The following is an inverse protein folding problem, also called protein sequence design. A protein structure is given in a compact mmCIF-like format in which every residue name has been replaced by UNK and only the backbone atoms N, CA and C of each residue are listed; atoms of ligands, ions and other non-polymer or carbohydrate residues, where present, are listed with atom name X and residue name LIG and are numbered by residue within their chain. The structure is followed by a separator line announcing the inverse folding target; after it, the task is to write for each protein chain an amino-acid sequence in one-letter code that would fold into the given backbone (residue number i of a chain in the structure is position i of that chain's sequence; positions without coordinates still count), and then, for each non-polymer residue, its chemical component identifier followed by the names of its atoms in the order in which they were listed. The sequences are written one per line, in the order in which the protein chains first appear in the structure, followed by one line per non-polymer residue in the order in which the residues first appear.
data_IF_085911534995
#
_entry.id   IF_085911534995
#
_cell.length_a   1.000
_cell.length_b   1.000
_cell.length_c   1.000
_cell.angle_alpha   90.00
_cell.angle_beta   90.00
_cell.angle_gamma   90.00
#
_symmetry.space_group_name_H-M   'P 1'
#
loop_
_entity.id
_entity.type
_entity.pdbx_description
1 polymer ?
#
# COMPACT_ATOMS: atom_id res chain seq x y z
N UNK A 1 39.89 38.07 51.98
CA UNK A 1 40.83 37.85 50.77
C UNK A 1 39.94 39.15 49.83
N UNK A 2 40.54 40.04 49.54
CA UNK A 2 39.42 40.54 48.35
C UNK A 2 39.74 40.74 47.03
N UNK A 3 38.73 41.09 46.21
CA UNK A 3 39.19 42.04 45.17
C UNK A 3 39.16 41.46 43.56
N UNK A 4 38.67 41.98 42.41
CA UNK A 4 38.65 41.84 40.96
C UNK A 4 39.62 40.78 40.05
N UNK A 5 38.93 41.00 38.71
CA UNK A 5 38.18 41.39 37.57
C UNK A 5 38.45 40.65 36.47
N UNK A 6 37.48 40.48 35.30
CA UNK A 6 37.30 40.56 34.24
C UNK A 6 38.41 40.38 33.10
N UNK A 7 38.01 39.49 31.96
CA UNK A 7 36.82 39.76 30.61
C UNK A 7 37.67 38.72 29.57
N UNK A 8 37.82 38.33 28.48
CA UNK A 8 36.76 38.58 27.53
C UNK A 8 36.19 37.45 26.56
N UNK A 9 35.78 37.13 25.54
CA UNK A 9 35.48 37.14 24.23
C UNK A 9 34.86 35.44 24.59
N UNK A 10 33.75 35.17 23.13
CA UNK A 10 33.74 35.42 21.88
C UNK A 10 32.39 35.48 21.70
N UNK A 11 31.88 36.37 20.69
CA UNK A 11 30.10 36.34 20.21
C UNK A 11 30.71 35.61 18.87
N UNK A 12 30.17 34.42 18.58
CA UNK A 12 30.14 34.57 17.08
C UNK A 12 28.93 33.85 16.88
N UNK A 13 28.56 35.40 15.96
CA UNK A 13 26.91 35.10 15.53
C UNK A 13 27.44 34.17 13.82
N UNK A 14 26.51 33.21 13.36
CA UNK A 14 26.72 32.52 12.16
C UNK A 14 25.26 32.46 12.07
N UNK A 15 24.87 33.81 11.29
CA UNK A 15 23.65 33.89 10.39
C UNK A 15 24.03 33.41 8.98
N UNK A 16 23.33 32.50 8.88
CA UNK A 16 23.31 31.52 7.34
C UNK A 16 21.24 31.64 7.10
N UNK A 17 20.89 32.59 6.77
CA UNK A 17 19.74 32.14 5.65
C UNK A 17 20.33 31.50 4.19
N UNK A 18 19.91 30.39 4.47
CA UNK A 18 19.83 29.70 3.31
C UNK A 18 18.35 29.92 2.51
N UNK A 19 18.04 30.63 2.35
CA UNK A 19 16.47 30.75 1.65
C UNK A 19 16.74 29.46 0.05
N UNK A 20 16.09 28.18 0.66
CA UNK A 20 15.73 26.86 -0.62
C UNK A 20 14.54 27.12 -1.27
N UNK A 21 14.99 28.55 -2.61
CA UNK A 21 14.02 28.46 -4.06
C UNK A 21 14.21 27.42 -4.27
N UNK A 22 12.74 26.89 -4.26
CA UNK A 22 12.63 25.38 -5.41
C UNK A 22 11.74 26.40 -6.01
N UNK A 23 12.94 26.33 -7.67
CA UNK A 23 12.43 26.16 -9.03
C UNK A 23 12.67 24.94 -9.05
N UNK A 24 11.50 23.92 -9.64
CA UNK A 24 11.43 23.11 -10.52
C UNK A 24 10.03 23.33 -11.09
N UNK A 25 10.59 24.04 -12.45
CA UNK A 25 10.72 23.43 -13.32
C UNK A 25 9.76 23.12 -14.59
N UNK A 26 9.97 23.57 -15.63
CA UNK A 26 8.17 23.12 -16.83
C UNK A 26 8.46 21.94 -17.26
N UNK A 27 7.77 21.17 -17.06
CA UNK A 27 6.98 20.31 -18.16
C UNK A 27 7.84 19.02 -18.58
N UNK A 28 7.47 17.93 -18.04
CA UNK A 28 7.55 16.86 -18.90
C UNK A 28 6.24 15.80 -17.92
N UNK A 29 5.19 15.32 -18.99
CA UNK A 29 4.21 14.17 -18.53
C UNK A 29 4.39 13.09 -16.94
N UNK A 30 5.04 13.70 -15.90
CA UNK A 30 5.64 12.20 -14.91
C UNK A 30 3.71 12.12 -14.11
N UNK A 31 3.65 11.38 -14.28
CA UNK A 31 2.03 10.50 -13.90
C UNK A 31 2.02 10.80 -12.46
N UNK A 32 1.27 12.00 -12.10
CA UNK A 32 0.66 12.64 -10.55
C UNK A 32 0.92 11.33 -9.50
N UNK A 33 1.88 11.14 -8.73
CA UNK A 33 2.22 10.54 -7.96
C UNK A 33 2.09 10.45 -6.63
N UNK A 34 1.62 10.26 -5.61
CA UNK A 34 1.37 10.34 -4.14
C UNK A 34 1.14 9.19 -3.51
N UNK A 35 1.39 9.73 -2.23
CA UNK A 35 0.66 8.18 -0.88
C UNK A 35 -0.84 8.68 -1.03
N UNK A 36 -0.69 7.34 -0.27
CA UNK A 36 -2.56 7.62 -0.48
C UNK A 36 -2.38 7.83 0.75
N UNK A 37 -3.92 9.00 1.06
CA UNK A 37 -4.20 10.44 1.96
C UNK A 37 -4.68 9.14 2.97
N UNK A 38 -5.29 7.97 3.22
CA UNK A 38 -5.60 7.01 4.20
C UNK A 38 -5.92 5.67 3.35
N UNK A 39 -5.35 4.79 4.80
CA UNK A 39 -5.33 3.23 4.55
C UNK A 39 -6.38 2.58 5.84
N UNK A 40 -7.36 1.65 5.70
CA UNK A 40 -8.14 1.43 6.58
C UNK A 40 -8.71 -0.22 5.94
N UNK A 41 -9.75 -0.62 6.70
CA UNK A 41 -10.26 -2.40 6.44
C UNK A 41 -10.97 -1.56 5.44
N UNK A 42 -11.47 -2.67 4.64
CA UNK A 42 -12.21 -2.72 3.76
C UNK A 42 -13.78 -2.69 3.94
N UNK A 43 -14.38 -1.54 3.18
CA UNK A 43 -15.87 -1.59 3.79
C UNK A 43 -17.30 -2.29 2.79
N UNK A 44 -16.68 -3.21 1.62
CA UNK A 44 -17.18 -4.06 1.23
C UNK A 44 -16.98 -5.21 1.91
N UNK A 45 -18.11 -5.75 2.30
CA UNK A 45 -18.53 -7.38 3.00
C UNK A 45 -18.09 -8.58 1.95
N UNK A 46 -16.98 -9.16 2.37
CA UNK A 46 -16.44 -10.32 2.54
C UNK A 46 -17.30 -11.68 2.64
N UNK A 47 -17.20 -12.35 1.52
CA UNK A 47 -17.61 -14.11 1.64
C UNK A 47 -16.85 -14.80 2.43
N UNK A 48 -15.75 -14.64 3.56
CA UNK A 48 -14.71 -14.91 4.72
C UNK A 48 -14.77 -13.86 5.43
N UNK A 49 -15.23 -13.80 6.53
CA UNK A 49 -16.04 -13.29 7.70
C UNK A 49 -15.13 -11.93 8.68
N UNK A 50 -15.98 -10.77 8.79
CA UNK A 50 -15.47 -9.55 9.45
C UNK A 50 -13.99 -9.28 9.29
N UNK A 51 -13.59 -8.71 8.78
CA UNK A 51 -12.41 -7.94 7.98
C UNK A 51 -12.50 -6.46 8.84
N UNK A 52 -12.52 -6.31 9.39
CA UNK A 52 -12.45 -5.01 10.66
C UNK A 52 -10.86 -4.79 10.83
N UNK A 53 -10.45 -5.27 9.97
CA UNK A 53 -9.17 -5.83 9.72
C UNK A 53 -8.37 -5.82 8.83
N UNK A 54 -7.47 -5.08 8.16
CA UNK A 54 -6.61 -5.25 6.91
C UNK A 54 -6.01 -6.56 6.62
N UNK A 55 -6.35 -7.26 5.71
CA UNK A 55 -6.22 -8.52 5.38
C UNK A 55 -4.76 -8.17 4.09
N UNK A 56 -3.93 -8.86 4.36
CA UNK A 56 -2.86 -9.33 3.31
C UNK A 56 -2.08 -10.65 2.97
N UNK A 57 -1.76 -11.48 2.05
CA UNK A 57 -1.19 -12.65 2.13
C UNK A 57 -1.92 -13.79 0.84
N UNK A 58 -0.92 -14.96 1.12
CA UNK A 58 -1.78 -16.24 0.16
C UNK A 58 -1.13 -17.66 0.99
N UNK A 59 -2.61 -18.16 0.77
CA UNK A 59 -2.44 -18.97 2.34
C UNK A 59 -3.64 -19.59 2.43
N UNK A 60 -3.95 -20.84 3.16
CA UNK A 60 -5.07 -21.30 3.48
C UNK A 60 -5.06 -20.89 4.91
N UNK A 61 -4.03 -20.65 5.79
CA UNK A 61 -4.37 -19.91 7.25
C UNK A 61 -4.11 -18.37 7.59
N UNK A 62 -4.16 -17.79 8.63
CA UNK A 62 -4.31 -17.06 9.26
C UNK A 62 -2.88 -17.11 10.00
N UNK A 63 -1.74 -17.35 9.64
CA UNK A 63 -0.59 -17.46 10.08
C UNK A 63 0.24 -16.09 9.43
N UNK A 64 1.77 -16.05 10.33
CA UNK A 64 2.59 -14.64 9.82
C UNK A 64 3.00 -15.32 8.37
N UNK A 65 3.01 -16.67 7.89
CA UNK A 65 4.09 -17.06 6.81
C UNK A 65 3.05 -16.88 5.78
N UNK A 66 1.53 -16.74 5.78
CA UNK A 66 1.03 -17.14 4.90
C UNK A 66 0.29 -15.82 4.85
N UNK A 67 -0.89 -15.55 5.83
CA UNK A 67 -2.18 -14.96 5.34
C UNK A 67 -2.03 -13.66 6.99
N UNK A 68 -1.59 -12.70 6.62
CA UNK A 68 -1.26 -11.44 7.59
C UNK A 68 -2.26 -10.28 7.77
N UNK A 69 -2.51 -10.04 9.34
CA UNK A 69 -3.10 -8.41 9.55
C UNK A 69 -2.16 -7.59 9.49
N UNK A 70 -1.85 -6.78 8.72
CA UNK A 70 -1.20 -5.69 8.82
C UNK A 70 -1.58 -4.04 8.89
N UNK A 71 -1.11 -3.39 9.96
CA UNK A 71 -1.38 -1.96 10.31
C UNK A 71 -1.47 -1.14 9.47
N UNK A 72 -2.60 -0.61 9.37
CA UNK A 72 -2.35 0.80 8.24
C UNK A 72 -0.46 1.42 8.07
N UNK A 73 -0.29 1.50 8.93
CA UNK A 73 1.21 2.02 8.87
C UNK A 73 2.33 0.69 8.42
N UNK A 74 1.85 -0.43 8.20
CA UNK A 74 3.17 -1.74 7.73
C UNK A 74 2.46 -1.23 5.76
N UNK A 75 1.99 -0.64 5.70
CA UNK A 75 1.72 -0.15 4.07
C UNK A 75 2.13 0.95 3.76
N UNK A 76 2.90 0.57 2.96
CA UNK A 76 3.24 2.05 1.91
C UNK A 76 2.02 2.22 0.49
N UNK A 77 1.90 2.52 0.83
CA UNK A 77 0.52 2.91 -0.89
C UNK A 77 0.67 4.31 -1.64
N UNK A 78 1.38 3.75 -2.77
CA UNK A 78 1.41 4.87 -4.18
C UNK A 78 0.32 5.05 -4.92
N UNK A 79 -0.40 6.11 -5.22
CA UNK A 79 -1.36 6.40 -6.26
C UNK A 79 -0.90 7.39 -7.40
N UNK A 80 -1.11 6.51 -8.30
CA UNK A 80 -0.78 6.97 -9.45
C UNK A 80 -1.73 7.48 -10.30
N UNK A 81 -2.30 8.60 -10.67
CA UNK A 81 -3.24 9.50 -11.60
C UNK A 81 -4.38 9.69 -10.52
N UNK A 82 -5.92 9.77 -11.57
CA UNK A 82 -7.06 10.25 -10.66
C UNK A 82 -8.06 9.40 -11.55
N UNK A 83 -9.19 9.25 -10.95
CA UNK A 83 -10.51 9.09 -11.11
C UNK A 83 -10.07 7.64 -12.18
N UNK A 84 -10.56 7.84 -13.48
CA UNK A 84 -10.42 6.63 -14.12
C UNK A 84 -8.90 6.16 -14.75
N UNK A 85 -8.31 6.95 -14.52
CA UNK A 85 -6.35 6.40 -14.85
C UNK A 85 -6.54 6.09 -14.09
N UNK A 86 -6.68 6.12 -12.22
CA UNK A 86 -6.30 5.87 -10.96
C UNK A 86 -5.13 4.70 -11.15
N UNK A 87 -4.14 4.15 -10.91
CA UNK A 87 -3.55 3.45 -10.36
C UNK A 87 -3.26 2.95 -8.73
N UNK A 88 -3.12 1.85 -8.32
CA UNK A 88 -2.61 1.74 -7.20
C UNK A 88 -1.88 0.83 -6.81
N UNK A 89 -0.69 1.13 -6.19
CA UNK A 89 0.72 0.24 -5.58
C UNK A 89 0.71 -0.13 -4.31
N UNK A 90 0.46 -1.06 -3.55
CA UNK A 90 0.57 -1.56 -2.33
C UNK A 90 1.91 -2.38 -2.15
N UNK A 91 2.47 -2.36 -1.03
CA UNK A 91 3.79 -2.71 -0.92
C UNK A 91 3.58 -2.86 0.80
N UNK A 92 3.89 -3.77 1.39
CA UNK A 92 4.35 -4.89 2.68
C UNK A 92 5.27 -5.04 3.16
N UNK A 93 5.50 -5.01 4.52
CA UNK A 93 6.74 -5.50 5.20
C UNK A 93 7.16 -6.69 4.68
N UNK A 94 6.71 -7.76 4.16
CA UNK A 94 6.42 -9.00 4.25
C UNK A 94 7.01 -9.17 2.74
N UNK A 95 7.04 -8.07 2.16
CA UNK A 95 7.56 -8.39 0.86
C UNK A 95 6.62 -8.40 -0.50
N UNK A 96 5.60 -8.02 -0.03
CA UNK A 96 4.07 -8.72 -0.95
C UNK A 96 4.44 -7.21 -1.96
N UNK A 97 4.10 -6.95 -3.08
CA UNK A 97 3.71 -5.97 -3.73
C UNK A 97 2.46 -6.19 -4.58
N UNK A 98 1.42 -5.16 -4.77
CA UNK A 98 0.22 -5.45 -5.41
C UNK A 98 0.00 -4.12 -6.54
N UNK A 99 -0.46 -4.27 -7.57
CA UNK A 99 -0.40 -3.73 -8.31
C UNK A 99 -2.17 -3.61 -9.01
N UNK A 100 -3.01 -2.38 -8.98
CA UNK A 100 -4.16 -2.41 -9.10
C UNK A 100 -4.11 -1.24 -10.13
N UNK A 101 -5.48 -1.19 -11.33
CA UNK A 101 -5.50 0.11 -11.86
C UNK A 101 -7.17 -0.43 -12.08
N UNK A 102 -7.71 1.00 -12.21
CA UNK A 102 -8.68 1.47 -11.99
C UNK A 102 -9.71 0.67 -12.86
N UNK A 103 -11.36 0.70 -12.52
CA UNK A 103 -11.99 -0.64 -13.03
C UNK A 103 -11.93 -2.08 -13.30
N UNK A 104 -10.57 -2.45 -12.65
CA UNK A 104 -10.50 -3.96 -13.30
C UNK A 104 -10.59 -4.87 -11.39
N UNK A 105 -10.83 -5.89 -11.94
CA UNK A 105 -10.86 -6.84 -10.88
C UNK A 105 -9.59 -7.55 -11.01
N UNK A 106 -8.53 -7.61 -11.77
CA UNK A 106 -7.45 -8.28 -11.48
C UNK A 106 -6.35 -7.24 -11.17
N UNK A 107 -5.21 -8.00 -10.45
CA UNK A 107 -4.17 -7.65 -9.22
C UNK A 107 -2.84 -8.35 -9.83
N UNK A 108 -1.88 -7.61 -10.31
CA UNK A 108 -0.64 -8.23 -10.58
C UNK A 108 0.14 -8.12 -8.95
N UNK A 109 0.03 -9.81 -8.63
CA UNK A 109 0.88 -9.31 -7.27
C UNK A 109 2.13 -9.86 -7.60
N UNK A 110 3.58 -9.95 -6.76
CA UNK A 110 4.45 -10.34 -6.51
C UNK A 110 5.05 -10.48 -5.21
N UNK A 111 6.13 -11.67 -4.70
CA UNK A 111 6.68 -11.50 -4.07
C UNK A 111 7.85 -11.77 -4.18
N UNK A 112 8.80 -10.87 -4.30
CA UNK A 112 10.79 -11.77 -4.70
C UNK A 112 11.15 -12.40 -3.72
N UNK A 113 10.91 -12.11 -2.31
CA UNK A 113 11.68 -12.85 -1.40
C UNK A 113 11.40 -14.70 -1.79
N UNK A 114 9.88 -14.72 -2.01
CA UNK A 114 9.38 -16.18 -2.29
C UNK A 114 9.30 -16.44 -3.90
N UNK A 115 9.87 -15.57 -4.53
CA UNK A 115 10.09 -15.75 -6.07
C UNK A 115 8.87 -15.86 -6.68
N UNK A 116 7.69 -15.36 -5.87
CA UNK A 116 6.26 -15.11 -6.54
C UNK A 116 5.80 -14.02 -7.41
N UNK A 117 5.41 -14.58 -8.63
CA UNK A 117 4.54 -13.42 -9.78
C UNK A 117 3.02 -13.90 -10.35
N UNK A 118 2.53 -13.18 -10.40
CA UNK A 118 0.90 -13.83 -10.74
C UNK A 118 0.33 -12.34 -11.46
N UNK A 119 -0.73 -12.73 -12.15
CA UNK A 119 -1.54 -11.40 -12.78
C UNK A 119 -2.94 -12.28 -12.24
N UNK A 120 -3.50 -12.29 -11.56
CA UNK A 120 -4.25 -12.55 -10.52
C UNK A 120 -5.91 -11.70 -10.76
N UNK A 121 -7.13 -12.52 -11.08
CA UNK A 121 -8.15 -12.56 -10.99
C UNK A 121 -9.32 -12.53 -10.57
N UNK A 122 -9.55 -11.62 -9.69
CA UNK A 122 -10.80 -11.38 -8.78
C UNK A 122 -11.87 -12.19 -9.15
N UNK A 123 -12.83 -11.90 -9.80
CA UNK A 123 -14.21 -12.10 -10.93
C UNK A 123 -14.03 -13.71 -11.04
N UNK A 124 -12.34 -14.49 -10.96
CA UNK A 124 -13.06 -15.95 -10.83
C UNK A 124 -13.61 -16.51 -10.05
N UNK A 125 -13.77 -16.09 -8.76
CA UNK A 125 -14.69 -16.46 -7.34
C UNK A 125 -15.69 -15.52 -7.46
N UNK A 126 -16.55 -16.16 -7.68
CA UNK A 126 -18.24 -15.58 -8.03
C UNK A 126 -18.62 -14.88 -7.00
N UNK A 127 -18.78 -13.64 -6.82
CA UNK A 127 -19.50 -13.40 -5.37
C UNK A 127 -20.50 -12.10 -6.17
N UNK A 128 -21.66 -12.16 -4.66
CA UNK A 128 -22.89 -11.23 -5.64
C UNK A 128 -22.30 -9.66 -5.66
N UNK A 129 -21.20 -8.79 -5.06
CA UNK A 129 -20.68 -7.74 -5.54
C UNK A 129 -19.57 -7.86 -6.06
N UNK A 130 -19.29 -6.76 -7.23
CA UNK A 130 -17.28 -6.89 -7.41
C UNK A 130 -16.75 -7.19 -6.18
N UNK A 131 -15.49 -7.67 -6.06
CA UNK A 131 -14.65 -8.00 -4.97
C UNK A 131 -13.63 -6.67 -4.83
N UNK A 132 -13.55 -5.85 -6.41
CA UNK A 132 -12.54 -4.67 -6.17
C UNK A 132 -13.43 -3.60 -6.41
N UNK A 133 -14.02 -2.58 -5.30
CA UNK A 133 -14.78 -1.49 -5.85
C UNK A 133 -14.26 -0.26 -6.03
N UNK A 134 -14.24 0.50 -7.46
CA UNK A 134 -14.05 1.32 -7.73
C UNK A 134 -14.82 2.64 -8.00
N UNK A 135 -15.87 2.44 -7.11
CA UNK A 135 -17.38 3.32 -6.96
C UNK A 135 -17.33 4.61 -7.20
N UNK A 136 -15.88 4.73 -5.81
CA UNK A 136 -15.47 6.17 -5.24
C UNK A 136 -14.60 6.91 -5.85
N UNK A 137 -15.47 8.32 -6.56
CA UNK A 137 -13.59 8.78 -7.35
C UNK A 137 -11.89 8.72 -5.79
N UNK A 138 -10.97 8.29 -6.90
CA UNK A 138 -9.73 8.62 -6.05
C UNK A 138 -10.00 7.82 -5.01
N UNK A 139 -10.66 6.81 -4.92
CA UNK A 139 -10.59 5.68 -3.94
C UNK A 139 -11.13 4.26 -4.47
N UNK A 140 -10.05 2.83 -4.22
CA UNK A 140 -10.76 1.53 -4.27
C UNK A 140 -10.68 1.08 -2.94
N UNK A 141 -11.83 0.27 -2.75
CA UNK A 141 -12.10 -0.71 -1.55
C UNK A 141 -12.40 -2.09 -2.39
N UNK A 142 -11.49 -2.57 -1.50
CA UNK A 142 -10.96 -4.30 -1.57
C UNK A 142 -11.47 -5.21 -0.91
N UNK A 143 -12.16 -6.21 -1.10
CA UNK A 143 -12.51 -7.53 -0.49
C UNK A 143 -12.02 -8.69 -1.51
N UNK A 144 -10.79 -8.93 -1.89
CA UNK A 144 -10.40 -9.77 -2.49
C UNK A 144 -9.60 -11.00 -2.44
N UNK A 145 -10.61 -12.02 -3.27
CA UNK A 145 -10.09 -13.75 -2.71
C UNK A 145 -9.88 -14.29 -4.29
N UNK A 146 -8.37 -14.75 -4.53
CA UNK A 146 -8.33 -14.37 -5.87
C UNK A 146 -7.45 -16.10 -5.79
N UNK A 147 -7.89 -16.76 -7.09
CA UNK A 147 -7.07 -18.21 -7.32
C UNK A 147 -5.57 -18.30 -7.76
N UNK A 148 -4.49 -18.23 -7.18
CA UNK A 148 -3.28 -18.51 -7.56
C UNK A 148 -3.01 -19.54 -8.41
N UNK A 149 -1.69 -19.34 -9.22
CA UNK A 149 -1.30 -20.21 -10.28
C UNK A 149 -0.91 -21.61 -9.31
N UNK A 150 -1.19 -22.68 -9.95
CA UNK A 150 -0.59 -24.21 -9.38
C UNK A 150 0.79 -24.08 -8.78
N UNK A 151 1.50 -23.31 -9.81
CA UNK A 151 3.49 -22.90 -8.99
C UNK A 151 3.27 -22.57 -7.76
N UNK A 152 2.60 -21.73 -7.44
CA UNK A 152 2.36 -21.57 -5.85
C UNK A 152 2.48 -22.22 -5.24
N UNK A 153 3.35 -22.85 -4.53
CA UNK A 153 3.43 -24.25 -3.44
C UNK A 153 3.48 -24.03 -1.85
N UNK A 154 2.58 -23.96 -1.07
CA UNK A 154 2.60 -24.14 0.18
C UNK A 154 3.01 -25.16 1.03
N UNK A 155 3.85 -25.06 1.84
CA UNK A 155 3.75 -26.28 3.15
C UNK A 155 2.47 -26.63 3.61
N UNK A 156 1.50 -26.03 3.40
CA UNK A 156 0.57 -26.17 4.35
C UNK A 156 -0.13 -26.63 3.19
N UNK A 157 -0.58 -27.07 1.90
CA UNK A 157 -1.31 -28.01 1.12
C UNK A 157 -2.19 -26.99 0.18
N UNK A 158 -2.57 -28.01 -0.84
CA UNK A 158 -3.56 -27.68 -2.17
C UNK A 158 -4.37 -26.64 -2.20
N UNK A 159 -5.18 -25.93 -2.61
CA UNK A 159 -6.16 -24.95 -2.64
C UNK A 159 -6.02 -23.69 -2.24
N UNK A 160 -4.98 -23.23 -2.20
CA UNK A 160 -4.11 -21.92 -1.69
C UNK A 160 -4.82 -20.33 -2.67
N UNK A 161 -5.44 -19.50 -1.63
CA UNK A 161 -5.57 -18.66 -2.25
C UNK A 161 -4.82 -17.25 -2.07
N UNK A 162 -5.21 -15.86 -3.15
CA UNK A 162 -4.34 -14.64 -2.41
C UNK A 162 -5.94 -14.06 -1.62
N UNK A 163 -4.94 -13.15 -0.71
CA UNK A 163 -6.23 -12.91 0.07
C UNK A 163 -5.83 -10.89 0.20
N UNK A 164 -6.94 -9.41 -0.22
CA UNK A 164 -6.59 -8.61 -0.23
C UNK A 164 -7.40 -8.21 0.68
N UNK A 165 -7.78 -7.48 1.56
CA UNK A 165 -8.78 -6.70 2.24
C UNK A 165 -8.39 -5.13 2.61
N UNK A 166 -8.53 -4.30 1.98
CA UNK A 166 -8.49 -2.95 2.46
C UNK A 166 -9.38 -1.77 1.68
N UNK A 167 -9.28 -0.65 2.14
CA UNK A 167 -9.69 0.60 1.64
C UNK A 167 -8.69 1.42 1.21
N UNK A 168 -8.64 2.25 0.04
CA UNK A 168 -7.55 3.08 0.11
C UNK A 168 -8.03 4.62 -0.54
N UNK A 169 -8.15 5.46 0.27
CA UNK A 169 -8.21 7.46 -0.22
C UNK A 169 -6.98 7.61 -0.89
N UNK A 170 -7.15 7.91 -2.12
CA UNK A 170 -5.86 8.35 -3.11
C UNK A 170 -6.12 10.27 -2.73
N UNK A 171 -7.32 10.74 -2.29
CA UNK A 171 -7.94 12.26 -2.75
C UNK A 171 -7.02 13.18 -2.36
#
# INVERSE_FOLDING_TARGET
MPTKRRLPAAIITAAAAAAMVLVAGCGDDAPDSRSAKAISPSTVPSAEADLDAIVLGWGQKLDPNEITHPAPDDLEVTCTGRDDQLKVKITDTNGWKILLAHGSQQMRVENADRGLEADLDAAKIPTPTPQIDWSQPNQVDIAAHAIVPDTWTSPYGPGQQFHLSAHIDCA
#
